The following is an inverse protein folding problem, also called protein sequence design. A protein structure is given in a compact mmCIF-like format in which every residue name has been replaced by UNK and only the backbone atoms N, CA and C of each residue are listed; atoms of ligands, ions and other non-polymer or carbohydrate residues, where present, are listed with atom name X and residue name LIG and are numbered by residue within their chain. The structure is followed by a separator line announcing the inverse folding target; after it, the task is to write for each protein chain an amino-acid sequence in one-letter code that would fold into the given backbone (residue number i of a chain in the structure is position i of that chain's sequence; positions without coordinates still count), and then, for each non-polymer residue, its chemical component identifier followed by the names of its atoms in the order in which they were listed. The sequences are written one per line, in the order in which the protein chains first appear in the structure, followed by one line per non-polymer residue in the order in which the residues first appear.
data_IF_357988122258
#
_entry.id   IF_357988122258
#
_cell.length_a   1.000
_cell.length_b   1.000
_cell.length_c   1.000
_cell.angle_alpha   90.00
_cell.angle_beta   90.00
_cell.angle_gamma   90.00
#
_symmetry.space_group_name_H-M   'P 1'
#
loop_
_entity.id
_entity.type
_entity.pdbx_description
1 polymer ?
#
# COMPACT_ATOMS: atom_id res chain seq x y z
N UNK A 1 0.79 23.64 -0.92
CA UNK A 1 1.85 22.02 -1.52
C UNK A 1 1.20 21.49 -0.06
N UNK A 2 0.93 20.51 0.19
CA UNK A 2 0.78 19.74 1.22
C UNK A 2 1.96 18.56 0.55
N UNK A 3 3.68 19.14 1.72
CA UNK A 3 4.55 18.44 1.82
C UNK A 3 4.37 16.88 1.92
N UNK A 4 4.14 15.80 1.48
CA UNK A 4 3.96 14.57 2.18
C UNK A 4 5.54 13.73 2.61
N UNK A 5 6.68 14.59 2.62
CA UNK A 5 7.82 14.18 2.92
C UNK A 5 8.03 13.95 4.67
N UNK A 6 7.10 15.34 5.46
CA UNK A 6 7.17 14.71 6.74
C UNK A 6 6.60 13.47 7.21
N UNK A 7 5.22 13.15 6.43
CA UNK A 7 4.46 12.08 7.02
C UNK A 7 5.08 11.22 6.46
N UNK A 8 5.63 10.46 5.36
CA UNK A 8 6.31 9.68 5.29
C UNK A 8 7.77 9.38 5.84
N UNK A 9 8.50 10.13 6.29
CA UNK A 9 9.42 10.42 7.77
C UNK A 9 8.58 9.81 8.80
N UNK A 10 7.33 10.48 9.31
CA UNK A 10 6.76 10.10 10.45
C UNK A 10 6.47 8.54 10.48
N UNK A 11 6.51 7.86 9.31
CA UNK A 11 5.98 6.50 9.27
C UNK A 11 6.89 5.45 9.09
N UNK A 12 8.38 6.00 8.80
CA UNK A 12 9.43 4.99 8.69
C UNK A 12 9.88 5.40 10.25
N UNK A 13 9.91 6.89 11.06
CA UNK A 13 10.19 6.76 12.44
C UNK A 13 9.38 5.88 13.37
N UNK A 14 8.09 5.55 13.31
CA UNK A 14 7.31 5.02 13.69
C UNK A 14 7.89 3.27 13.70
N UNK A 15 7.39 3.10 12.00
CA UNK A 15 8.08 1.57 12.00
C UNK A 15 9.63 0.98 12.47
N UNK A 16 10.40 1.88 13.16
CA UNK A 16 11.72 1.91 13.73
C UNK A 16 11.97 1.75 14.88
N UNK A 17 10.59 1.78 15.52
CA UNK A 17 10.66 1.16 16.68
C UNK A 17 9.74 -0.21 16.69
N UNK A 18 9.74 -0.34 15.57
CA UNK A 18 8.97 -2.09 15.89
C UNK A 18 10.15 -3.02 15.99
N UNK A 19 9.97 -4.00 16.51
CA UNK A 19 11.26 -5.08 16.37
C UNK A 19 11.01 -6.41 15.31
N UNK A 20 10.05 -5.92 14.58
CA UNK A 20 9.51 -6.92 13.42
C UNK A 20 9.91 -6.23 12.20
N UNK A 21 10.51 -4.90 12.27
CA UNK A 21 10.84 -4.61 11.24
C UNK A 21 12.16 -4.24 11.05
N UNK A 22 13.21 -5.47 10.43
CA UNK A 22 14.78 -4.81 10.23
C UNK A 22 15.32 -4.66 8.66
N UNK A 23 15.78 -3.06 8.68
CA UNK A 23 16.72 -3.25 7.46
C UNK A 23 15.03 -2.03 6.81
N UNK A 24 15.28 -1.48 5.23
CA UNK A 24 14.65 -0.80 4.80
C UNK A 24 14.00 -1.42 4.13
N UNK A 25 14.33 -3.04 3.10
CA UNK A 25 13.58 -3.42 2.50
C UNK A 25 12.19 -4.38 2.76
N UNK A 26 12.39 -4.58 4.93
CA UNK A 26 11.10 -4.75 5.16
C UNK A 26 10.33 -3.75 5.29
N UNK A 27 10.89 -2.42 6.00
CA UNK A 27 9.97 -1.40 6.08
C UNK A 27 8.89 -1.05 4.87
N UNK A 28 9.82 -0.99 3.69
CA UNK A 28 9.32 -0.78 1.79
C UNK A 28 8.12 -2.05 2.11
N UNK A 29 8.25 -3.24 2.48
CA UNK A 29 7.47 -4.01 1.86
C UNK A 29 6.09 -3.85 3.02
N UNK A 30 6.15 -3.50 3.83
CA UNK A 30 5.24 -2.90 5.10
C UNK A 30 4.22 -2.00 4.55
N UNK A 31 5.15 -0.74 3.57
CA UNK A 31 4.50 0.43 3.05
C UNK A 31 3.85 -0.24 2.47
N UNK A 32 4.05 -0.90 1.67
CA UNK A 32 3.58 -0.89 -0.07
C UNK A 32 2.30 -2.06 0.51
N UNK A 33 1.73 -3.03 0.65
CA UNK A 33 0.93 -3.56 0.96
C UNK A 33 -0.05 -2.39 1.55
N UNK A 34 0.06 -1.70 2.45
CA UNK A 34 -0.79 -1.05 3.53
C UNK A 34 -1.24 -0.11 2.37
N UNK A 35 -0.35 0.74 1.60
CA UNK A 35 -0.38 2.03 0.60
C UNK A 35 -1.60 1.30 -0.30
N UNK A 36 -0.98 0.05 -0.90
CA UNK A 36 -1.61 -0.14 -1.69
C UNK A 36 -3.72 -0.65 -1.34
N UNK A 37 -3.69 -1.25 -0.05
CA UNK A 37 -4.93 -1.05 -0.15
C UNK A 37 -5.65 0.28 0.21
N UNK A 38 -5.14 1.49 0.52
CA UNK A 38 -5.62 2.65 1.56
C UNK A 38 -5.99 3.28 -0.25
N UNK A 39 -5.04 3.11 -1.60
CA UNK A 39 -5.05 3.57 -2.67
C UNK A 39 -6.25 2.66 -3.25
N UNK A 40 -6.03 1.25 -3.43
CA UNK A 40 -7.10 0.63 -3.52
C UNK A 40 -8.71 0.93 -3.44
N UNK A 41 -8.87 1.36 -2.04
CA UNK A 41 -10.61 1.69 -1.56
C UNK A 41 -10.69 3.01 -1.93
N UNK A 42 -9.45 4.29 -1.69
CA UNK A 42 -10.18 5.56 -2.73
C UNK A 42 -10.72 4.60 -4.07
N UNK A 43 -9.47 4.44 -4.88
CA UNK A 43 -10.51 3.98 -6.44
C UNK A 43 -11.82 3.03 -6.23
N UNK A 44 -11.95 2.80 -5.64
CA UNK A 44 -13.34 1.86 -5.31
C UNK A 44 -14.41 2.45 -4.89
N UNK A 45 -14.11 3.46 -4.13
CA UNK A 45 -15.22 4.72 -3.96
C UNK A 45 -15.04 5.57 -5.49
N UNK A 46 -14.33 5.68 -6.21
CA UNK A 46 -14.37 6.21 -7.26
C UNK A 46 -15.37 5.78 -8.25
N UNK A 47 -15.07 4.30 -8.13
CA UNK A 47 -15.36 3.34 -9.01
C UNK A 47 -17.22 3.33 -8.77
N UNK A 48 -17.32 3.08 -7.52
CA UNK A 48 -18.73 2.71 -6.67
C UNK A 48 -19.60 4.15 -6.86
N UNK A 49 -18.86 5.28 -7.47
CA UNK A 49 -20.07 6.19 -7.45
C UNK A 49 -19.70 6.78 -9.25
N UNK A 50 -18.84 6.11 -9.98
CA UNK A 50 -18.70 6.18 -11.74
C UNK A 50 -19.21 5.21 -12.35
N UNK A 51 -19.83 4.26 -11.60
CA UNK A 51 -19.97 2.95 -12.52
C UNK A 51 -20.96 2.05 -12.05
N UNK A 52 -22.14 1.94 -12.20
CA UNK A 52 -23.47 1.51 -11.36
C UNK A 52 -23.43 0.29 -11.34
N UNK A 53 -22.67 -0.83 -12.49
CA UNK A 53 -22.56 -2.21 -12.22
C UNK A 53 -21.48 -2.73 -11.44
N UNK A 54 -20.65 -1.63 -10.89
CA UNK A 54 -19.06 -2.13 -10.41
C UNK A 54 -19.20 -2.93 -9.08
N UNK A 55 -18.69 -3.96 -8.97
CA UNK A 55 -18.64 -4.95 -7.61
C UNK A 55 -16.92 -4.93 -7.43
N UNK A 56 -16.63 -5.04 -6.07
CA UNK A 56 -15.63 -5.14 -5.40
C UNK A 56 -15.28 -6.29 -5.93
N UNK A 57 -13.65 -6.32 -6.04
CA UNK A 57 -13.37 -7.85 -5.76
C UNK A 57 -13.09 -8.07 -4.29
N UNK A 58 -13.23 -7.30 -3.18
CA UNK A 58 -13.04 -7.92 -1.95
C UNK A 58 -14.33 -7.85 -1.12
N UNK A 59 -14.38 -8.37 -0.45
CA UNK A 59 -15.31 -8.48 1.34
C UNK A 59 -14.87 -7.37 1.84
N UNK A 60 -16.21 -6.70 2.12
CA UNK A 60 -16.55 -5.73 2.75
C UNK A 60 -15.57 -5.28 4.13
N UNK A 61 -15.48 -6.13 4.79
CA UNK A 61 -14.58 -6.55 6.32
C UNK A 61 -13.00 -6.38 5.83
N UNK A 62 -13.06 -6.73 4.53
CA UNK A 62 -11.47 -6.39 4.14
C UNK A 62 -10.74 -5.14 3.80
N UNK A 63 -11.90 -4.01 3.16
CA UNK A 63 -11.89 -2.98 2.47
C UNK A 63 -10.97 -1.90 3.92
N UNK A 64 -10.20 -1.17 2.87
CA UNK A 64 -9.61 -0.01 4.07
C UNK A 64 -10.55 0.66 5.36
N UNK A 65 -11.86 1.46 4.45
CA UNK A 65 -12.75 1.67 5.39
C UNK A 65 -13.52 1.62 6.42
N UNK A 66 -13.44 -0.17 6.18
CA UNK A 66 -13.92 -0.69 6.97
C UNK A 66 -13.56 -1.59 8.32
N UNK A 67 -11.79 -1.26 8.75
CA UNK A 67 -11.20 -1.37 9.40
C UNK A 67 -10.03 -0.68 9.55
N UNK A 68 -9.52 0.57 9.19
CA UNK A 68 -8.27 1.16 8.79
C UNK A 68 -8.56 2.45 9.44
N UNK A 69 -10.15 2.95 8.81
CA UNK A 69 -10.32 4.42 8.84
C UNK A 69 -10.51 4.82 9.75
N UNK A 70 -11.05 4.63 10.59
CA UNK A 70 -11.42 5.11 11.84
C UNK A 70 -10.20 4.70 12.80
N UNK A 71 -9.77 6.15 13.31
CA UNK A 71 -8.41 6.61 13.71
C UNK A 71 -8.58 5.41 15.47
N UNK A 72 -10.16 5.40 16.34
CA UNK A 72 -9.77 4.75 17.50
C UNK A 72 -10.27 3.13 17.37
N UNK A 73 -10.57 2.84 16.00
CA UNK A 73 -10.43 1.22 15.59
C UNK A 73 -9.76 0.45 16.39
N UNK A 74 -9.49 -0.87 15.69
CA UNK A 74 -9.10 -2.28 16.04
C UNK A 74 -7.18 -2.19 16.20
N UNK A 75 -6.59 -1.87 17.50
CA UNK A 75 -5.60 -2.15 17.98
C UNK A 75 -4.40 -2.96 18.39
N UNK A 76 -3.38 -2.78 18.95
CA UNK A 76 -2.96 -3.71 19.36
C UNK A 76 -2.99 -5.43 18.81
N UNK A 77 -2.50 -6.42 19.95
CA UNK A 77 -3.16 -7.67 19.25
C UNK A 77 -4.70 -7.93 18.69
N UNK A 78 -5.03 -7.51 18.37
CA UNK A 78 -6.30 -7.63 18.05
C UNK A 78 -6.38 -7.57 16.31
N UNK A 79 -5.24 -6.12 16.25
CA UNK A 79 -5.28 -5.85 14.99
C UNK A 79 -4.33 -6.61 14.12
N UNK A 80 -2.95 -7.28 15.37
CA UNK A 80 -1.97 -8.25 14.09
C UNK A 80 -2.72 -9.51 13.97
N UNK A 81 -3.87 -9.85 14.86
CA UNK A 81 -4.65 -11.25 14.55
C UNK A 81 -5.20 -10.82 13.24
N UNK A 82 -6.14 -9.78 13.05
CA UNK A 82 -7.11 -9.51 12.31
C UNK A 82 -5.81 -9.62 10.72
N UNK A 83 -4.79 -8.59 10.86
CA UNK A 83 -4.04 -8.32 9.68
C UNK A 83 -3.67 -9.94 9.21
N UNK A 84 -3.28 -10.85 9.92
CA UNK A 84 -2.20 -11.92 9.90
C UNK A 84 -2.93 -13.20 9.42
N UNK A 85 -4.29 -13.63 10.12
CA UNK A 85 -5.23 -14.65 10.25
C UNK A 85 -6.65 -14.38 9.41
N UNK A 86 -6.74 -13.29 9.44
CA UNK A 86 -7.87 -12.92 8.39
C UNK A 86 -7.86 -12.24 7.24
N UNK A 87 -7.03 -10.83 7.32
CA UNK A 87 -6.67 -10.09 5.85
C UNK A 87 -5.61 -10.97 5.11
N UNK A 88 -4.88 -11.15 5.67
CA UNK A 88 -3.65 -11.77 4.43
C UNK A 88 -4.38 -12.99 3.85
N UNK A 89 -5.07 -13.78 4.46
CA UNK A 89 -6.08 -15.02 4.32
C UNK A 89 -6.65 -15.13 3.47
N UNK A 90 -7.76 -13.59 3.37
CA UNK A 90 -8.38 -13.78 2.50
C UNK A 90 -8.56 -13.34 1.22
N UNK A 91 -7.39 -12.15 1.73
CA UNK A 91 -6.90 -11.73 -0.11
C UNK A 91 -5.92 -12.55 -0.39
N UNK A 92 -5.15 -13.46 -0.09
CA UNK A 92 -4.36 -14.45 -0.65
C UNK A 92 -4.80 -15.23 -1.56
N UNK A 93 -5.90 -15.91 -1.16
CA UNK A 93 -7.59 -16.62 -1.67
C UNK A 93 -8.68 -15.86 -2.25
N UNK A 94 -8.41 -14.68 -2.69
CA UNK A 94 -9.54 -14.41 -3.33
C UNK A 94 -9.17 -15.07 -4.94
N UNK A 95 -10.36 -14.82 -5.85
CA UNK A 95 -11.24 -15.53 -7.16
C UNK A 95 -10.09 -14.80 -8.34
N UNK A 96 -9.37 -15.28 -8.49
CA UNK A 96 -8.35 -14.09 -9.63
C UNK A 96 -8.59 -14.71 -11.07
N UNK A 97 -9.78 -14.83 -11.56
CA UNK A 97 -9.34 -14.68 -13.00
C UNK A 97 -9.25 -13.76 -13.73
N UNK A 98 -8.15 -13.57 -14.63
CA UNK A 98 -7.26 -12.00 -15.18
C UNK A 98 -8.68 -11.94 -16.13
N UNK A 99 -9.43 -12.78 -16.57
CA UNK A 99 -10.68 -11.74 -17.48
C UNK A 99 -11.93 -11.75 -16.94
N UNK A 100 -12.15 -12.35 -16.05
CA UNK A 100 -13.66 -12.26 -15.26
C UNK A 100 -13.74 -11.67 -14.28
N UNK A 101 -12.23 -11.37 -13.21
CA UNK A 101 -12.04 -10.49 -11.87
C UNK A 101 -10.56 -10.13 -12.62
N UNK A 102 -10.25 -9.13 -13.28
CA UNK A 102 -9.00 -8.62 -13.50
C UNK A 102 -8.83 -7.81 -11.71
N UNK A 103 -9.73 -7.31 -11.27
CA UNK A 103 -8.78 -6.81 -9.96
C UNK A 103 -8.74 -7.60 -8.86
N UNK A 104 -9.97 -8.05 -8.84
CA UNK A 104 -9.39 -9.51 -7.69
C UNK A 104 -8.09 -10.36 -8.14
N UNK A 105 -7.48 -9.82 -9.26
CA UNK A 105 -6.33 -11.07 -9.61
C UNK A 105 -5.22 -10.47 -9.12
N UNK A 106 -5.31 -8.68 -9.39
CA UNK A 106 -4.42 -7.84 -8.98
C UNK A 106 -4.03 -7.60 -7.61
N UNK A 107 -5.15 -7.71 -6.99
CA UNK A 107 -5.36 -8.02 -5.54
C UNK A 107 -4.41 -9.00 -4.95
N UNK A 108 -5.07 -10.25 -5.20
CA UNK A 108 -4.05 -11.53 -5.33
C UNK A 108 -2.95 -11.12 -5.20
N UNK A 109 -2.38 -10.96 -6.61
CA UNK A 109 -0.86 -10.85 -7.24
C UNK A 109 -0.09 -10.12 -5.73
N UNK A 110 -0.43 -9.10 -5.05
CA UNK A 110 0.08 -7.74 -4.46
C UNK A 110 0.62 -8.44 -3.43
N UNK A 111 -0.94 -9.63 -3.06
CA UNK A 111 -0.80 -10.23 -1.43
C UNK A 111 -0.27 -11.74 -1.63
N UNK A 112 -0.03 -12.27 -2.50
CA UNK A 112 0.66 -13.91 -2.60
C UNK A 112 2.03 -14.07 -1.62
N UNK A 113 3.08 -12.79 -2.38
CA UNK A 113 4.14 -12.74 -1.12
C UNK A 113 4.37 -12.20 -0.47
N UNK A 114 2.93 -11.53 -0.04
CA UNK A 114 2.92 -10.32 0.76
C UNK A 114 3.41 -10.57 2.30
N UNK A 115 3.90 -10.21 3.24
CA UNK A 115 4.06 -10.54 4.93
C UNK A 115 3.92 -8.90 5.44
N UNK A 116 3.04 -9.05 6.54
CA UNK A 116 3.11 -8.19 7.48
C UNK A 116 4.58 -8.68 8.65
N UNK A 117 5.24 -7.51 8.92
CA UNK A 117 6.92 -7.81 9.45
C UNK A 117 6.24 -7.16 10.32
N UNK A 118 5.73 -6.13 11.05
CA UNK A 118 5.31 -5.45 12.23
C UNK A 118 5.00 -6.56 13.25
N UNK A 119 5.13 -5.92 14.61
CA UNK A 119 5.39 -7.33 15.52
C UNK A 119 4.11 -6.65 16.70
N UNK A 120 4.15 -5.19 16.16
CA UNK A 120 3.56 -4.17 17.31
C UNK A 120 2.46 -3.42 16.90
N UNK A 121 0.96 -4.04 16.94
CA UNK A 121 -0.30 -3.81 16.63
C UNK A 121 -0.64 -2.17 16.76
N UNK A 122 0.12 -1.88 17.82
CA UNK A 122 -0.03 -0.05 18.38
C UNK A 122 0.68 0.85 17.32
N UNK A 123 2.12 0.71 17.04
CA UNK A 123 2.71 1.22 16.12
C UNK A 123 2.25 0.79 14.80
N UNK A 124 1.12 -0.16 14.52
CA UNK A 124 0.63 -0.85 13.16
C UNK A 124 -0.28 0.49 12.76
N UNK A 125 -1.42 0.41 13.94
CA UNK A 125 -2.49 1.32 14.06
C UNK A 125 -2.18 3.05 13.97
N UNK A 126 -0.78 3.22 14.59
CA UNK A 126 -0.26 4.41 14.16
C UNK A 126 0.23 4.96 12.94
N UNK A 127 1.07 4.13 12.14
CA UNK A 127 1.31 3.85 10.68
C UNK A 127 0.07 4.54 10.16
N UNK A 128 -1.40 3.30 10.11
CA UNK A 128 -2.28 3.57 9.58
C UNK A 128 -3.12 4.77 9.87
N UNK A 129 -3.24 5.13 10.91
CA UNK A 129 -3.47 6.89 10.92
C UNK A 129 -2.86 7.90 10.35
N UNK A 130 -1.48 7.48 10.21
CA UNK A 130 -0.87 8.46 9.42
C UNK A 130 -1.18 8.52 7.75
N UNK A 131 -1.47 7.38 7.08
CA UNK A 131 -1.63 6.97 5.87
C UNK A 131 -2.88 7.83 5.88
N UNK A 132 -4.12 7.52 6.97
CA UNK A 132 -5.58 8.05 6.77
C UNK A 132 -5.18 9.76 6.28
N UNK A 133 -4.57 10.33 7.36
CA UNK A 133 -4.30 12.13 6.87
C UNK A 133 -4.14 12.12 5.64
N UNK A 134 -3.86 11.01 4.34
CA UNK A 134 -3.68 11.34 2.89
C UNK A 134 -4.75 11.02 2.44
N UNK A 135 -5.29 12.31 1.70
CA UNK A 135 -6.53 11.92 0.27
C UNK A 135 -6.22 11.76 -0.69
N UNK A 136 -5.83 10.47 -1.01
CA UNK A 136 -5.46 10.09 -2.54
C UNK A 136 -6.56 10.03 -3.61
N UNK A 137 -7.67 10.65 -2.92
CA UNK A 137 -9.30 11.11 -4.57
C UNK A 137 -8.59 12.59 -4.90
N UNK A 138 -7.94 13.27 -4.25
CA UNK A 138 -7.14 14.54 -4.96
C UNK A 138 -6.31 14.50 -5.53
N UNK A 139 -6.54 15.26 -7.46
CA UNK A 139 -5.30 14.58 -8.52
C UNK A 139 -3.84 15.44 -7.84
N UNK A 140 -3.81 16.05 -7.19
CA UNK A 140 -2.67 17.13 -6.35
C UNK A 140 -1.87 15.76 -5.62
N UNK A 141 -2.58 15.47 -5.00
CA UNK A 141 -2.31 14.15 -4.06
C UNK A 141 -1.58 12.74 -5.37
N UNK A 142 -2.26 12.69 -5.78
CA UNK A 142 -2.08 11.50 -6.67
C UNK A 142 -0.55 11.66 -7.76
N UNK A 143 -0.50 12.85 -7.78
CA UNK A 143 1.33 13.32 -8.33
C UNK A 143 2.24 12.78 -7.44
N UNK A 144 2.03 13.54 -6.17
CA UNK A 144 2.65 13.48 -4.97
C UNK A 144 2.42 11.73 -4.40
N UNK A 145 1.57 10.82 -4.80
CA UNK A 145 1.93 9.41 -4.44
C UNK A 145 3.36 9.29 -5.09
N UNK A 146 3.61 8.81 -7.06
CA UNK A 146 4.22 8.95 -7.91
C UNK A 146 5.79 9.38 -7.25
N UNK A 147 5.43 10.26 -6.14
CA UNK A 147 6.98 11.06 -5.85
C UNK A 147 7.44 10.18 -4.34
N UNK A 148 6.62 9.65 -3.91
CA UNK A 148 6.58 9.04 -2.70
C UNK A 148 6.72 7.52 -3.33
N UNK A 149 6.29 6.67 -4.07
CA UNK A 149 6.58 5.87 -4.61
C UNK A 149 8.36 5.53 -5.22
N UNK A 150 8.53 6.37 -5.78
CA UNK A 150 9.93 6.61 -6.41
C UNK A 150 10.90 6.99 -5.32
N UNK A 151 10.41 7.86 -4.00
CA UNK A 151 11.41 7.95 -3.09
C UNK A 151 11.50 7.12 -2.64
N UNK A 152 10.81 5.62 -2.05
CA UNK A 152 10.67 4.59 -1.82
C UNK A 152 11.53 3.62 -2.30
N UNK A 153 11.61 3.52 -3.75
CA UNK A 153 12.43 2.87 -4.73
C UNK A 153 13.80 3.55 -4.36
N UNK A 154 14.12 4.47 -4.25
CA UNK A 154 15.29 4.98 -3.82
C UNK A 154 16.28 4.78 -2.83
N UNK A 155 15.18 4.85 -1.56
CA UNK A 155 15.48 4.50 -0.63
C UNK A 155 15.93 3.09 -0.51
N UNK A 156 15.13 2.21 -1.29
CA UNK A 156 15.71 1.07 -1.43
C UNK A 156 16.97 0.37 -2.26
N UNK A 157 16.39 1.21 -2.77
CA UNK A 157 18.23 1.49 -4.21
C UNK A 157 19.86 1.17 -2.77
N UNK A 158 19.56 2.23 -1.93
CA UNK A 158 20.17 3.06 -0.88
C UNK A 158 20.72 1.85 0.09
N UNK A 159 19.65 1.13 0.29
CA UNK A 159 20.00 0.33 1.57
C UNK A 159 20.95 -1.07 1.28
N UNK A 160 21.45 -1.27 0.53
CA UNK A 160 22.68 -2.28 0.08
C UNK A 160 22.25 -3.02 -1.08
N UNK A 161 22.65 -4.35 -1.12
CA UNK A 161 22.21 -5.35 -2.47
C UNK A 161 20.68 -5.60 -2.96
N UNK A 162 20.02 -4.75 -2.73
CA UNK A 162 18.74 -4.25 -3.22
C UNK A 162 18.82 -3.33 -4.24
N UNK A 163 19.87 -3.00 -4.74
CA UNK A 163 20.06 -1.70 -5.81
C UNK A 163 19.84 -2.39 -7.32
N UNK A 164 19.64 -3.78 -7.22
CA UNK A 164 19.64 -4.25 -8.53
C UNK A 164 18.19 -3.88 -9.92
N UNK A 165 17.36 -3.32 -9.27
CA UNK A 165 16.31 -3.81 -9.76
C UNK A 165 15.23 -1.90 -10.21
N UNK A 166 16.14 -1.20 -10.07
CA UNK A 166 15.84 0.33 -10.68
C UNK A 166 16.79 0.66 -11.40
N UNK A 167 15.51 0.97 -12.37
CA UNK A 167 15.79 1.95 -13.87
C UNK A 167 16.12 3.27 -14.13
N UNK A 168 16.45 3.83 -14.03
CA UNK A 168 16.76 5.12 -14.14
C UNK A 168 15.41 6.00 -15.00
N UNK A 169 14.09 6.65 -14.52
CA UNK A 169 13.23 7.81 -15.18
C UNK A 169 13.63 7.99 -16.69
N UNK A 170 15.04 8.80 -16.67
CA UNK A 170 15.11 9.28 -17.90
C UNK A 170 15.59 7.91 -18.73
N UNK A 171 16.02 6.78 -18.58
CA UNK A 171 15.89 6.13 -18.93
C UNK A 171 15.00 4.72 -19.88
N UNK A 172 13.90 4.64 -18.57
CA UNK A 172 12.69 4.61 -19.16
C UNK A 172 11.79 5.03 -20.14
N UNK A 173 11.70 6.72 -19.88
CA UNK A 173 11.25 7.49 -20.94
C UNK A 173 11.71 7.67 -22.11
N UNK A 174 13.05 7.46 -22.30
CA UNK A 174 14.06 7.62 -23.27
C UNK A 174 13.52 6.25 -24.22
N UNK A 175 13.48 5.05 -23.83
CA UNK A 175 12.57 4.07 -24.33
C UNK A 175 11.16 4.12 -24.74
N UNK A 176 10.37 4.61 -24.18
CA UNK A 176 9.00 4.81 -24.59
C UNK A 176 8.76 5.77 -25.57
N UNK A 177 9.39 6.48 -25.71
CA UNK A 177 9.57 7.52 -26.31
C UNK A 177 10.18 7.42 -27.79
N UNK A 178 11.26 6.33 -27.76
CA UNK A 178 11.83 6.01 -29.17
C UNK A 178 10.80 4.57 -29.65
N UNK A 179 10.13 4.11 -28.64
CA UNK A 179 9.53 2.84 -29.01
C UNK A 179 7.28 3.31 -29.46
N UNK A 180 7.45 4.16 -29.05
CA UNK A 180 6.05 5.56 -29.39
C UNK A 180 4.99 3.89 -29.75
N UNK A 181 5.19 3.13 -28.05
CA UNK A 181 3.61 2.23 -28.01
C UNK A 181 2.56 2.61 -28.18
#
# INVERSE_FOLDING_TARGET
MSNLSPVIKSIQDIMRQDSGVDGDAQRISQLTWLLFLKVFDALEEELEITRDDYKSPMPERMRWRNWAADAEGITGDELLDFVNTKLFVTLKNLPADPVRNPRGYVVRGVFEDAYNYMKSGQLLRQVINKLNAIDFNRQSERHQFNDLYEKILKDLQSAGNAGEFYTPRAVTQFMVDMVNP
#
